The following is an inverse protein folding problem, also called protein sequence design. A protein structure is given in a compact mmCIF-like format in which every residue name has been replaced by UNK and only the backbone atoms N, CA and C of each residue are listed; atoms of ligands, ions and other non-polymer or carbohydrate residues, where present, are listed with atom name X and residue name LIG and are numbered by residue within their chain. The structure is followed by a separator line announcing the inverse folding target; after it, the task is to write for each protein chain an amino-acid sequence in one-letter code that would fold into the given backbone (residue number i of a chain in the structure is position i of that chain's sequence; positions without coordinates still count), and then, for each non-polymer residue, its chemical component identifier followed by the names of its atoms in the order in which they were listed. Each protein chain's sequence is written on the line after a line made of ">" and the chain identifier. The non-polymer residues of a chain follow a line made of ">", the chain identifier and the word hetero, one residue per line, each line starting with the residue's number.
data_IF_687780397957
#
_entry.id   IF_687780397957
#
_cell.length_a   1.000
_cell.length_b   1.000
_cell.length_c   1.000
_cell.angle_alpha   90.00
_cell.angle_beta   90.00
_cell.angle_gamma   90.00
#
_symmetry.space_group_name_H-M   'P 1'
#
loop_
_entity.id
_entity.type
_entity.pdbx_description
1 polymer ?
#
# COMPACT_ATOMS: atom_id res chain seq x y z
N UNK A 1 -4.75 -19.91 -18.93
CA UNK A 1 -5.51 -19.25 -18.11
C UNK A 1 -5.11 -18.72 -16.82
N UNK A 2 -5.01 -17.72 -16.10
CA UNK A 2 -4.25 -17.70 -15.24
C UNK A 2 -5.55 -18.36 -13.60
N UNK A 3 -5.22 -18.61 -12.89
CA UNK A 3 -5.96 -19.15 -11.56
C UNK A 3 -6.65 -18.01 -11.51
N UNK A 4 -7.61 -18.13 -10.05
CA UNK A 4 -8.69 -17.35 -10.25
C UNK A 4 -7.81 -16.79 -8.74
N UNK A 5 -8.58 -15.44 -8.70
CA UNK A 5 -7.76 -14.57 -7.67
C UNK A 5 -7.92 -15.25 -6.10
N UNK A 6 -7.16 -14.69 -4.92
CA UNK A 6 -7.94 -14.65 -3.58
C UNK A 6 -8.78 -14.20 -3.40
N UNK A 7 -9.97 -14.01 -2.63
CA UNK A 7 -10.54 -12.80 -2.28
C UNK A 7 -9.98 -11.42 -1.80
N UNK A 8 -8.92 -11.83 -1.25
CA UNK A 8 -7.84 -10.43 -1.03
C UNK A 8 -7.99 -9.69 -2.64
N UNK A 9 -7.00 -10.18 -2.92
CA UNK A 9 -7.04 -9.89 -4.74
C UNK A 9 -8.20 -9.14 -6.04
N UNK A 10 -9.13 -10.23 -5.63
CA UNK A 10 -10.40 -9.83 -6.14
C UNK A 10 -10.91 -8.61 -5.68
N UNK A 11 -10.86 -8.42 -4.46
CA UNK A 11 -11.74 -7.08 -3.73
C UNK A 11 -10.88 -5.90 -4.16
N UNK A 12 -9.36 -6.40 -4.56
CA UNK A 12 -9.00 -5.18 -5.16
C UNK A 12 -9.30 -4.33 -6.61
N UNK A 13 -9.52 -5.89 -7.54
CA UNK A 13 -10.15 -5.86 -8.82
C UNK A 13 -11.26 -5.35 -8.84
N UNK A 14 -11.79 -5.88 -8.14
CA UNK A 14 -13.74 -5.02 -8.13
C UNK A 14 -13.33 -3.57 -7.62
N UNK A 15 -12.54 -3.04 -6.94
CA UNK A 15 -12.36 -1.66 -6.50
C UNK A 15 -11.92 -0.67 -7.64
N UNK A 16 -11.01 -1.70 -8.37
CA UNK A 16 -10.38 -1.14 -9.96
C UNK A 16 -11.32 -0.55 -10.62
N UNK A 17 -12.00 -1.84 -10.73
CA UNK A 17 -13.04 -1.75 -11.83
C UNK A 17 -14.81 -0.58 -11.23
N UNK A 18 -14.94 -0.62 -10.25
CA UNK A 18 -15.64 0.55 -10.03
C UNK A 18 -15.47 2.12 -9.87
N UNK A 19 -13.94 2.12 -10.04
CA UNK A 19 -13.29 3.09 -10.38
C UNK A 19 -13.36 3.49 -11.71
N UNK A 20 -13.26 2.75 -12.98
CA UNK A 20 -13.40 2.59 -14.05
C UNK A 20 -11.95 2.42 -14.34
N UNK A 21 -11.01 1.97 -13.88
CA UNK A 21 -10.11 1.72 -13.98
C UNK A 21 -9.16 0.87 -14.58
N UNK A 22 -8.98 0.59 -15.68
CA UNK A 22 -8.33 -1.06 -16.82
C UNK A 22 -7.32 -1.72 -16.09
N UNK A 23 -7.03 -1.23 -14.83
CA UNK A 23 -5.37 -2.19 -14.22
C UNK A 23 -6.17 -3.41 -13.46
N UNK A 24 -5.13 -4.55 -13.90
CA UNK A 24 -5.91 -6.01 -13.55
C UNK A 24 -4.53 -6.31 -12.29
N UNK A 25 -5.57 -6.76 -11.89
CA UNK A 25 -4.45 -7.26 -10.15
C UNK A 25 -4.17 -8.78 -10.97
N UNK A 26 -2.53 -8.65 -10.65
CA UNK A 26 -2.01 -10.26 -10.81
C UNK A 26 -1.66 -10.94 -9.88
N UNK A 27 -1.93 -12.15 -9.16
CA UNK A 27 -1.33 -12.64 -8.08
C UNK A 27 0.10 -13.45 -8.31
N UNK A 28 0.96 -13.57 -7.94
CA UNK A 28 2.04 -14.00 -8.29
C UNK A 28 2.34 -15.28 -7.39
N UNK A 29 2.98 -16.86 -7.95
CA UNK A 29 3.04 -17.71 -7.21
C UNK A 29 4.14 -18.03 -6.13
N UNK A 30 5.27 -16.29 -6.43
CA UNK A 30 6.46 -16.46 -5.93
C UNK A 30 6.30 -14.94 -4.92
N UNK A 31 6.52 -15.50 -3.81
CA UNK A 31 6.30 -14.34 -2.81
C UNK A 31 6.91 -12.85 -2.61
N UNK A 32 6.67 -12.15 -2.90
CA UNK A 32 7.46 -10.69 -2.91
C UNK A 32 7.70 -10.35 -1.42
N UNK A 33 8.82 -10.28 -1.13
CA UNK A 33 8.51 -9.96 0.95
C UNK A 33 9.03 -8.59 0.67
N UNK A 34 10.17 -8.36 -0.27
CA UNK A 34 10.82 -7.10 -0.35
C UNK A 34 10.26 -6.30 -1.94
N UNK A 35 10.09 -4.78 -2.18
CA UNK A 35 10.46 -4.11 -3.41
C UNK A 35 11.05 -4.71 -4.38
N UNK A 36 12.35 -5.11 -4.32
CA UNK A 36 13.30 -5.68 -4.85
C UNK A 36 12.92 -6.74 -5.50
N UNK A 37 12.38 -7.79 -4.99
CA UNK A 37 11.59 -8.86 -5.32
C UNK A 37 10.73 -8.56 -6.18
N UNK A 38 9.84 -7.69 -5.91
CA UNK A 38 8.36 -7.26 -6.83
C UNK A 38 9.33 -6.45 -7.57
N UNK A 39 9.76 -5.73 -7.73
CA UNK A 39 10.56 -5.05 -9.52
C UNK A 39 11.01 -6.35 -10.05
N UNK A 40 11.94 -7.16 -9.35
CA UNK A 40 12.58 -8.01 -10.54
C UNK A 40 11.54 -9.05 -11.08
N UNK A 41 10.16 -9.44 -9.94
CA UNK A 41 9.35 -10.20 -10.60
C UNK A 41 8.45 -9.43 -12.02
N UNK A 42 8.29 -7.96 -11.60
CA UNK A 42 7.03 -6.93 -12.55
C UNK A 42 8.33 -6.68 -13.72
N UNK A 43 9.99 -7.13 -13.64
CA UNK A 43 10.34 -6.29 -14.61
C UNK A 43 10.68 -4.65 -14.83
N UNK A 44 10.12 -4.05 -13.17
CA UNK A 44 10.35 -2.51 -13.68
C UNK A 44 11.37 -2.15 -12.57
N UNK A 45 11.54 -0.89 -12.31
CA UNK A 45 12.69 -0.34 -11.35
C UNK A 45 12.02 -0.21 -9.66
N UNK A 46 12.67 -0.69 -8.75
CA UNK A 46 12.77 -0.40 -7.81
C UNK A 46 11.94 0.86 -7.04
N UNK A 47 12.20 1.87 -7.36
CA UNK A 47 11.42 2.61 -7.44
C UNK A 47 9.89 3.13 -7.59
N UNK A 48 9.79 1.99 -8.79
CA UNK A 48 8.37 2.39 -9.42
C UNK A 48 7.55 1.06 -8.55
N UNK A 49 8.11 0.25 -7.54
CA UNK A 49 7.00 -0.23 -6.91
C UNK A 49 6.51 0.82 -5.99
N UNK A 50 5.41 0.84 -5.71
CA UNK A 50 4.62 1.34 -4.37
C UNK A 50 4.22 0.71 -3.23
N UNK A 51 5.06 1.05 -2.20
CA UNK A 51 4.59 0.11 -1.15
C UNK A 51 3.71 0.79 -0.05
N UNK A 52 2.64 -0.12 0.22
CA UNK A 52 1.47 0.80 1.32
C UNK A 52 1.92 0.62 2.79
N UNK A 53 2.47 1.60 3.51
CA UNK A 53 2.23 1.50 4.76
C UNK A 53 1.81 2.05 5.76
N UNK A 54 0.88 1.49 6.73
CA UNK A 54 0.27 2.13 7.65
C UNK A 54 1.14 2.35 9.23
N UNK A 55 0.81 3.64 9.33
CA UNK A 55 0.80 3.71 10.98
C UNK A 55 -0.29 4.24 11.67
N UNK A 56 -0.12 3.96 13.22
CA UNK A 56 -1.21 4.81 13.87
C UNK A 56 -0.80 5.72 14.46
N UNK A 57 -1.76 6.86 14.81
CA UNK A 57 -1.50 8.51 15.36
C UNK A 57 -1.48 7.62 17.37
N UNK A 58 -0.62 8.44 17.88
CA UNK A 58 -0.07 8.18 19.33
C UNK A 58 -1.20 8.67 20.25
N UNK A 59 -2.14 9.61 19.68
CA UNK A 59 -3.12 9.83 20.74
C UNK A 59 -4.42 10.12 20.17
N UNK A 60 -4.73 10.09 19.01
CA UNK A 60 -6.67 9.56 18.33
C UNK A 60 -6.59 8.61 18.05
N UNK A 61 -5.36 7.64 17.69
CA UNK A 61 -5.18 5.99 16.99
C UNK A 61 -6.07 6.07 15.61
N UNK A 62 -5.69 7.09 15.32
CA UNK A 62 -6.13 7.42 13.75
C UNK A 62 -5.49 6.08 12.77
N UNK A 63 -5.80 5.82 11.92
CA UNK A 63 -4.72 5.26 10.66
C UNK A 63 -4.46 6.12 9.75
N UNK A 64 -3.04 6.49 9.65
CA UNK A 64 -2.48 7.21 8.68
C UNK A 64 -1.77 6.39 7.41
N UNK A 65 -1.99 6.24 5.93
CA UNK A 65 -1.02 5.46 5.06
C UNK A 65 -0.54 6.41 4.15
N UNK A 66 0.47 5.60 4.27
CA UNK A 66 1.97 6.62 3.11
C UNK A 66 1.89 4.88 2.10
N UNK A 67 1.73 5.64 0.85
CA UNK A 67 2.02 5.19 -0.62
C UNK A 67 3.64 5.62 -0.81
N UNK A 68 5.02 4.90 -0.90
CA UNK A 68 6.09 5.44 -1.01
C UNK A 68 6.56 4.62 -1.99
N UNK A 69 7.57 5.35 -2.63
CA UNK A 69 8.38 4.02 -3.47
C UNK A 69 9.27 3.15 -3.42
N UNK A 70 9.61 1.92 -3.41
CA UNK A 70 10.29 0.77 -3.14
C UNK A 70 11.47 1.34 -3.07
N UNK A 71 12.36 2.28 -3.53
CA UNK A 71 13.59 3.04 -3.25
C UNK A 71 13.87 3.84 -2.03
N UNK A 72 12.65 3.81 -1.33
CA UNK A 72 12.63 5.18 -0.56
C UNK A 72 12.28 4.56 1.40
N UNK A 73 12.22 5.03 2.08
CA UNK A 73 12.20 4.76 3.41
C UNK A 73 11.27 5.87 3.94
N UNK A 74 9.99 5.33 4.76
CA UNK A 74 9.38 7.11 5.78
C UNK A 74 10.00 7.34 6.50
N UNK A 75 9.87 8.62 6.72
CA UNK A 75 10.30 9.44 7.99
C UNK A 75 9.03 9.68 8.53
N UNK A 76 8.67 8.45 9.38
CA UNK A 76 7.22 8.78 10.26
C UNK A 76 6.88 10.22 11.55
N UNK A 77 8.83 10.73 11.47
CA UNK A 77 8.33 12.49 12.15
C UNK A 77 7.71 12.83 11.35
N UNK A 78 8.65 13.46 9.79
CA UNK A 78 8.00 14.36 8.77
C UNK A 78 6.16 14.40 8.94
N UNK A 79 5.90 12.68 8.40
CA UNK A 79 4.57 12.35 8.60
C UNK A 79 3.63 13.27 9.64
N UNK A 80 4.38 12.80 10.95
CA UNK A 80 3.43 13.31 12.42
C UNK A 80 3.55 14.57 11.96
N UNK A 81 4.87 15.36 11.47
CA UNK A 81 4.19 16.92 11.65
C UNK A 81 3.10 17.31 9.84
N UNK A 82 3.14 16.76 9.74
CA UNK A 82 1.66 17.18 8.59
C UNK A 82 0.14 16.67 8.99
N UNK A 83 0.38 15.75 9.96
CA UNK A 83 -0.73 15.10 10.57
C UNK A 83 -0.95 15.71 11.92
N UNK A 84 0.10 16.45 12.39
CA UNK A 84 -0.15 17.30 13.77
C UNK A 84 -0.04 16.39 14.70
N UNK A 85 0.59 15.02 14.35
CA UNK A 85 0.18 13.90 15.86
C UNK A 85 1.46 12.92 15.44
N UNK A 86 2.10 12.70 16.72
CA UNK A 86 3.19 11.33 16.37
C UNK A 86 2.78 10.44 15.92
N UNK A 87 3.46 10.11 15.23
CA UNK A 87 2.84 8.33 14.00
C UNK A 87 3.58 7.61 15.21
N UNK A 88 2.98 6.51 15.24
CA UNK A 88 3.91 5.19 15.80
C UNK A 88 3.61 3.90 14.73
N UNK A 89 3.96 2.45 15.35
CA UNK A 89 3.84 1.43 14.77
C UNK A 89 2.19 1.02 14.57
N UNK A 90 1.61 1.08 13.56
CA UNK A 90 0.22 0.17 13.74
C UNK A 90 0.19 -1.39 14.09
N UNK A 91 -0.31 -1.74 14.83
CA UNK A 91 -0.31 -3.60 15.06
C UNK A 91 -0.90 -4.26 14.34
N UNK A 92 -0.71 -5.25 13.89
CA UNK A 92 -1.14 -6.53 12.80
C UNK A 92 -2.88 -6.23 12.68
N UNK A 93 -3.42 -6.50 14.01
CA UNK A 93 -4.94 -6.47 14.40
C UNK A 93 -5.60 -5.40 13.69
N UNK A 94 -4.86 -3.66 14.35
CA UNK A 94 -5.80 -2.73 13.85
C UNK A 94 -5.38 -2.46 12.44
N UNK A 95 -4.11 -2.93 11.76
CA UNK A 95 -4.02 -2.53 10.42
C UNK A 95 -5.02 -3.38 9.64
N UNK A 96 -5.34 -5.03 10.18
CA UNK A 96 -6.43 -5.63 8.98
C UNK A 96 -7.32 -5.10 9.56
N UNK A 97 -7.74 -4.53 11.16
CA UNK A 97 -9.26 -3.79 11.07
C UNK A 97 -9.75 -2.79 10.42
N UNK A 98 -8.49 -1.52 9.92
CA UNK A 98 -8.65 -0.20 9.37
C UNK A 98 -9.19 -1.05 7.80
N UNK A 99 -7.50 -1.54 7.23
CA UNK A 99 -7.56 -1.90 5.80
C UNK A 99 -8.33 -3.22 5.16
N UNK A 100 -8.92 -4.31 6.17
CA UNK A 100 -9.58 -5.26 5.63
C UNK A 100 -8.12 -6.09 5.04
N UNK A 101 -6.82 -6.35 4.58
CA UNK A 101 -5.63 -6.76 4.60
C UNK A 101 -4.65 -6.83 5.48
N UNK A 102 -3.64 -7.93 5.38
CA UNK A 102 -2.48 -8.25 6.29
C UNK A 102 -1.45 -7.64 5.67
N UNK A 103 -0.36 -7.60 7.05
CA UNK A 103 0.75 -7.18 7.07
C UNK A 103 1.71 -7.52 5.55
N UNK A 104 1.94 -6.51 4.77
CA UNK A 104 2.56 -7.53 3.87
C UNK A 104 1.95 -7.22 2.28
N UNK A 105 0.58 -7.25 2.76
CA UNK A 105 -0.33 -7.52 1.34
C UNK A 105 -1.48 -6.61 1.60
N UNK A 106 -1.16 -4.96 1.52
CA UNK A 106 -1.90 -3.88 1.88
C UNK A 106 -1.68 -3.18 0.41
N UNK A 107 -3.10 -3.02 -0.32
CA UNK A 107 -2.82 -2.51 -1.43
C UNK A 107 -3.32 -0.63 -0.99
N UNK A 108 -3.09 0.05 -2.36
CA UNK A 108 -3.07 1.44 -1.84
C UNK A 108 -4.72 1.81 -1.87
N UNK A 109 -5.76 0.60 -2.38
CA UNK A 109 -6.96 1.33 -2.43
C UNK A 109 -7.87 -0.06 -1.48
N UNK A 110 -9.19 0.10 -2.19
CA UNK A 110 -10.01 -1.18 -1.17
C UNK A 110 -9.77 -1.32 0.01
N UNK A 111 -9.42 -0.20 1.02
CA UNK A 111 -9.67 -0.38 2.50
C UNK A 111 -10.72 -1.19 3.33
N UNK A 112 -11.07 -1.12 4.01
CA UNK A 112 -12.60 -1.24 5.07
C UNK A 112 -13.01 0.26 5.22
N UNK A 113 -12.01 1.26 5.72
CA UNK A 113 -12.59 2.82 5.92
C UNK A 113 -11.63 3.42 5.29
N UNK A 114 -12.19 4.69 4.82
CA UNK A 114 -11.19 6.10 4.73
C UNK A 114 -10.49 6.00 5.24
N UNK A 115 -8.65 6.00 4.47
CA UNK A 115 -7.42 6.80 5.43
C UNK A 115 -6.96 7.87 5.04
N UNK A 116 -6.44 8.60 5.83
CA UNK A 116 -5.93 10.06 5.52
C UNK A 116 -4.57 9.73 4.78
N UNK A 117 -4.17 9.87 3.65
CA UNK A 117 -3.51 9.35 2.96
C UNK A 117 -2.54 9.94 2.15
N UNK A 118 -0.60 9.63 2.58
CA UNK A 118 0.30 10.30 1.60
C UNK A 118 0.97 9.63 0.49
N UNK A 119 1.09 10.53 -0.33
CA UNK A 119 1.84 9.59 -1.77
C UNK A 119 3.08 10.32 -1.87
N UNK A 120 4.02 9.68 -1.57
CA UNK A 120 5.51 9.46 -1.75
C UNK A 120 5.57 10.25 -3.62
N UNK A 121 5.76 11.89 -3.62
CA UNK A 121 6.06 12.14 -4.59
C UNK A 121 7.22 12.12 -5.86
N UNK A 122 7.87 10.90 -5.23
CA UNK A 122 9.05 10.09 -6.59
C UNK A 122 8.44 9.44 -6.86
N UNK A 123 7.56 9.08 -6.25
CA UNK A 123 6.69 7.87 -7.44
C UNK A 123 6.38 8.65 -8.71
N UNK A 124 5.72 9.84 -8.64
CA UNK A 124 5.05 10.93 -9.70
C UNK A 124 6.22 11.10 -10.62
N UNK A 125 7.60 10.80 -10.65
CA UNK A 125 8.80 10.86 -11.45
C UNK A 125 8.56 9.76 -12.81
N UNK A 126 7.92 8.66 -12.71
CA UNK A 126 7.56 7.76 -13.26
C UNK A 126 6.43 7.40 -14.15
N UNK A 127 6.17 7.25 -15.43
CA UNK A 127 5.28 7.18 -16.78
C UNK A 127 4.23 6.27 -16.01
N UNK A 128 4.52 4.84 -14.90
CA UNK A 128 3.80 4.24 -14.51
C UNK A 128 4.84 3.32 -13.37
N UNK A 129 3.97 3.38 -12.62
CA UNK A 129 4.35 3.20 -10.77
C UNK A 129 3.27 1.54 -10.58
#
# INVERSE_FOLDING_TARGET
>A
MSAPLTASAQKVQDALRALGLSSEVVESEQPTRTAADAAKLVGCQVGQIAKSLVFKTAQTERAVLVITSGANTVNEFRVGMHVKEALGKAPAAFVRQVTGFAIGGIPPIAHATPIETFIDQDLLKYPEI
#
